data_IF_581214960068
#
_entry.id   IF_581214960068
#
_cell.length_a   1.000
_cell.length_b   1.000
_cell.length_c   1.000
_cell.angle_alpha   90.00
_cell.angle_beta   90.00
_cell.angle_gamma   90.00
#
_symmetry.space_group_name_H-M   'P 1'
#
loop_
_entity.id
_entity.type
_entity.pdbx_description
1 polymer ?
#
# COMPACT_ATOMS: atom_id res chain seq x y z
N UNK A 1 -12.69 -2.81 9.77
CA UNK A 1 -11.43 -3.01 8.69
C UNK A 1 -11.94 -1.93 7.62
N UNK A 2 -10.34 -1.34 7.14
CA UNK A 2 -10.56 -0.23 6.51
C UNK A 2 -9.59 -0.37 5.42
N UNK A 3 -9.58 -0.79 4.15
CA UNK A 3 -8.25 -0.21 3.38
C UNK A 3 -7.98 0.89 3.15
N UNK A 4 -6.64 1.29 3.00
CA UNK A 4 -6.10 2.92 2.97
C UNK A 4 -4.85 3.28 2.17
N UNK A 5 -4.72 3.78 0.92
CA UNK A 5 -3.86 4.44 0.34
C UNK A 5 -3.61 5.70 0.42
N UNK A 6 -2.52 5.92 1.19
CA UNK A 6 -2.24 7.40 1.16
C UNK A 6 -2.52 8.41 -0.17
N UNK A 7 -1.46 7.58 -0.86
CA UNK A 7 -1.70 8.24 -2.31
C UNK A 7 -1.56 7.01 -3.19
N UNK A 8 -2.44 8.04 -4.40
CA UNK A 8 -2.57 6.83 -5.40
C UNK A 8 -2.60 7.57 -7.14
N UNK A 9 -2.06 7.33 -8.22
CA UNK A 9 -2.28 7.65 -9.18
C UNK A 9 -3.31 6.87 -9.94
N UNK A 10 -4.03 7.55 -10.59
CA UNK A 10 -5.39 6.24 -11.60
C UNK A 10 -5.83 7.36 -12.03
N UNK A 11 -6.17 6.74 -13.82
CA UNK A 11 -7.50 7.42 -14.36
C UNK A 11 -8.08 7.31 -14.24
N UNK A 12 -8.78 6.28 -13.66
CA UNK A 12 -10.05 5.74 -13.11
C UNK A 12 -10.35 5.68 -11.61
N UNK A 13 -11.42 6.51 -11.61
CA UNK A 13 -12.06 6.68 -9.92
C UNK A 13 -13.07 5.63 -10.12
N UNK A 14 -14.35 5.98 -8.43
CA UNK A 14 -14.84 5.44 -8.39
C UNK A 14 -15.82 6.84 -7.32
N UNK A 15 -16.96 6.94 -6.91
CA UNK A 15 -17.73 7.86 -6.69
C UNK A 15 -17.70 7.24 -5.22
N UNK A 16 -17.41 7.65 -4.12
CA UNK A 16 -17.82 7.13 -2.50
C UNK A 16 -19.19 7.67 -1.95
N UNK A 17 -19.44 7.46 -0.89
CA UNK A 17 -20.77 7.13 -0.35
C UNK A 17 -20.77 8.51 0.22
N UNK A 18 -19.51 9.56 0.59
CA UNK A 18 -19.73 10.67 1.03
C UNK A 18 -19.56 11.87 -0.19
N UNK A 19 -19.93 11.54 -2.14
CA UNK A 19 -20.17 11.92 -2.55
C UNK A 19 -18.61 12.54 -3.50
N UNK A 20 -17.63 12.03 -3.16
CA UNK A 20 -15.99 11.95 -3.09
C UNK A 20 -15.51 11.24 -4.44
N UNK A 21 -14.37 11.38 -4.46
CA UNK A 21 -13.77 10.58 -5.56
C UNK A 21 -12.59 10.00 -5.14
N UNK A 22 -12.16 8.50 -5.12
CA UNK A 22 -11.49 8.20 -4.68
C UNK A 22 -10.97 6.63 -6.24
N UNK A 23 -9.40 6.76 -5.78
CA UNK A 23 -8.95 5.87 -7.38
C UNK A 23 -9.92 4.69 -7.30
N UNK A 24 -9.96 3.56 -8.17
CA UNK A 24 -11.24 2.27 -8.53
C UNK A 24 -10.69 1.19 -7.90
N UNK A 25 -9.41 0.88 -7.86
CA UNK A 25 -8.87 0.20 -6.93
C UNK A 25 -8.63 -0.24 -5.42
N UNK A 26 -8.97 1.41 -5.03
CA UNK A 26 -9.37 1.21 -3.94
C UNK A 26 -10.42 0.95 -3.47
N UNK A 27 -11.78 1.50 -4.35
CA UNK A 27 -12.92 1.77 -4.28
C UNK A 27 -13.34 -0.38 -4.28
N UNK A 28 -12.42 -0.83 -5.25
CA UNK A 28 -12.79 -2.22 -5.31
C UNK A 28 -12.41 -3.50 -4.09
N UNK A 29 -11.03 -2.66 -3.82
CA UNK A 29 -10.84 -3.29 -2.55
C UNK A 29 -11.58 -3.25 -1.05
N UNK A 30 -12.59 -2.04 -1.24
CA UNK A 30 -13.74 -1.92 -0.03
C UNK A 30 -14.98 -2.47 -0.52
N UNK A 31 -15.24 -2.55 -1.70
CA UNK A 31 -16.00 -3.45 -1.96
C UNK A 31 -15.99 -4.57 -2.08
N UNK A 32 -14.86 -5.24 -1.91
CA UNK A 32 -14.90 -7.04 -1.41
C UNK A 32 -14.78 -7.09 0.01
N UNK A 33 -14.51 -6.26 0.58
CA UNK A 33 -14.63 -6.30 2.07
C UNK A 33 -15.98 -5.70 2.79
N UNK A 34 -17.22 -5.44 1.74
CA UNK A 34 -18.50 -5.34 1.98
C UNK A 34 -18.54 -4.01 3.04
N UNK A 35 -17.46 -3.32 2.54
CA UNK A 35 -17.09 -1.63 3.14
C UNK A 35 -17.73 -0.65 2.20
N UNK A 36 -18.18 0.33 3.19
CA UNK A 36 -18.79 1.24 1.90
C UNK A 36 -17.93 2.10 1.80
N UNK A 37 -17.05 2.66 0.68
CA UNK A 37 -16.29 3.27 0.18
C UNK A 37 -16.32 4.79 0.45
N UNK A 38 -15.39 5.30 0.71
CA UNK A 38 -15.54 7.09 1.45
C UNK A 38 -13.96 7.25 0.95
N UNK A 39 -13.91 8.36 0.44
CA UNK A 39 -13.09 9.64 0.23
C UNK A 39 -11.58 9.65 0.83
N UNK A 40 -11.63 9.08 2.21
CA UNK A 40 -10.44 9.05 3.52
C UNK A 40 -9.94 7.50 3.22
N UNK A 41 -10.26 7.10 2.37
CA UNK A 41 -9.70 5.42 2.28
C UNK A 41 -8.62 5.52 0.96
N UNK A 42 -8.79 6.97 0.31
CA UNK A 42 -7.59 7.61 -0.65
C UNK A 42 -7.73 9.13 -1.06
N UNK A 43 -6.91 9.50 0.31
CA UNK A 43 -7.43 10.72 0.28
C UNK A 43 -6.36 11.87 -0.57
N UNK A 44 -4.92 11.43 -1.58
CA UNK A 44 -4.64 12.05 -2.12
C UNK A 44 -4.54 10.95 -3.54
N UNK A 45 -5.82 11.47 -4.38
CA UNK A 45 -5.41 10.63 -5.99
C UNK A 45 -5.71 11.70 -7.09
N UNK A 46 -3.85 11.21 -7.92
CA UNK A 46 -3.56 11.71 -8.90
C UNK A 46 -3.75 11.68 -10.29
N UNK A 47 -4.74 11.91 -11.08
CA UNK A 47 -5.73 11.66 -12.40
C UNK A 47 -4.17 12.41 -13.46
N UNK A 48 -3.07 11.86 -14.11
CA UNK A 48 -2.20 11.88 -14.83
C UNK A 48 -3.15 12.66 -16.13
N UNK A 49 -2.41 13.84 -16.71
CA UNK A 49 -3.30 14.48 -17.91
C UNK A 49 -2.53 14.98 -18.93
N UNK A 50 -1.02 14.66 -18.81
CA UNK A 50 -0.48 14.89 -19.91
C UNK A 50 1.30 14.23 -18.97
N UNK A 51 2.30 14.37 -19.33
CA UNK A 51 3.37 13.48 -19.23
C UNK A 51 4.15 14.56 -17.89
N UNK A 52 3.48 15.33 -17.23
CA UNK A 52 4.21 15.93 -16.42
C UNK A 52 3.29 17.18 -15.93
N UNK A 53 2.15 16.64 -15.73
CA UNK A 53 0.98 17.41 -15.13
C UNK A 53 -0.34 16.58 -15.02
N UNK A 54 -0.64 16.45 -13.37
CA UNK A 54 -2.13 15.46 -12.92
C UNK A 54 -2.62 16.95 -12.38
N UNK A 55 -4.32 16.23 -12.31
CA UNK A 55 -5.52 16.70 -11.31
C UNK A 55 -5.00 16.27 -10.00
N UNK A 56 -4.97 17.00 -9.17
CA UNK A 56 -4.90 16.44 -7.79
C UNK A 56 -6.59 17.05 -7.31
N UNK A 57 -6.63 15.47 -6.55
CA UNK A 57 -7.56 15.44 -6.03
C UNK A 57 -8.07 14.97 -4.12
N UNK A 58 -8.03 15.95 -3.34
CA UNK A 58 -7.92 16.08 -2.24
C UNK A 58 -9.09 15.42 -1.30
N UNK A 59 -8.81 14.46 -0.78
CA UNK A 59 -10.01 13.71 -0.18
C UNK A 59 -11.17 13.52 -0.83
N UNK A 60 -11.41 13.27 -1.90
CA UNK A 60 -12.72 13.39 -2.75
C UNK A 60 -13.04 14.71 -3.73
N UNK A 61 -11.96 15.30 -3.42
CA UNK A 61 -12.66 16.40 -4.22
C UNK A 61 -11.66 17.18 -4.93
N UNK A 62 -12.17 17.66 -6.06
CA UNK A 62 -11.19 18.40 -6.72
C UNK A 62 -10.34 19.38 -6.24
N UNK A 63 -8.97 19.21 -5.81
CA UNK A 63 -8.13 20.73 -5.37
C UNK A 63 -7.77 21.72 -6.85
N UNK A 64 -7.07 21.22 -7.54
CA UNK A 64 -6.21 21.60 -9.31
C UNK A 64 -5.86 21.10 -10.13
N UNK A 65 -5.31 21.93 -10.93
CA UNK A 65 -4.12 20.91 -11.91
C UNK A 65 -2.73 21.15 -11.67
N UNK A 66 -1.96 20.46 -11.03
CA UNK A 66 -0.27 20.48 -10.88
C UNK A 66 0.50 19.98 -11.98
N UNK A 67 1.98 20.92 -12.22
CA UNK A 67 3.16 20.03 -13.00
C UNK A 67 3.45 19.19 -11.34
N UNK A 68 4.63 18.47 -12.04
CA UNK A 68 5.34 17.40 -11.13
C UNK A 68 6.27 18.57 -10.19
N UNK A 69 6.72 19.78 -10.22
CA UNK A 69 7.39 20.54 -9.62
C UNK A 69 6.20 20.86 -8.83
N UNK A 70 5.49 22.10 -9.02
CA UNK A 70 4.11 22.42 -8.24
C UNK A 70 3.76 21.30 -6.80
N UNK A 71 3.57 20.06 -7.43
CA UNK A 71 2.70 19.20 -7.17
C UNK A 71 4.14 18.78 -5.57
N UNK A 72 5.49 18.59 -5.99
CA UNK A 72 6.69 17.91 -5.24
C UNK A 72 6.39 19.49 -3.56
N UNK A 73 6.20 20.93 -4.19
CA UNK A 73 6.09 21.95 -3.21
C UNK A 73 4.71 21.95 -2.20
N UNK A 74 4.05 20.80 -3.08
CA UNK A 74 2.27 21.10 -2.89
C UNK A 74 2.29 19.65 -1.66
N UNK A 75 3.51 18.67 -1.40
CA UNK A 75 3.47 17.85 -1.01
C UNK A 75 3.33 18.02 0.69
N UNK A 76 3.56 18.93 1.32
CA UNK A 76 3.35 19.44 2.48
C UNK A 76 1.67 19.37 2.74
N UNK A 77 0.90 19.87 2.23
CA UNK A 77 -0.62 20.30 2.19
C UNK A 77 -1.32 19.12 2.22
N UNK A 78 -0.49 17.78 1.07
CA UNK A 78 -1.00 16.78 0.64
C UNK A 78 -1.15 15.65 2.00
N UNK A 79 0.38 15.70 2.89
CA UNK A 79 0.59 15.18 3.52
C UNK A 79 -0.29 15.54 5.10
N UNK A 80 -0.60 16.53 5.57
CA UNK A 80 -1.36 16.77 6.35
C UNK A 80 -2.88 16.30 5.63
N UNK A 81 -3.47 16.20 4.38
CA UNK A 81 -4.71 15.63 4.31
C UNK A 81 -4.64 14.20 4.28
N UNK A 82 -3.47 13.32 3.88
CA UNK A 82 -3.30 11.97 4.43
C UNK A 82 -3.12 11.29 5.73
N UNK A 83 -2.69 12.65 6.59
CA UNK A 83 -2.86 12.50 7.87
C UNK A 83 -3.91 12.41 8.80
N UNK A 84 -4.73 13.69 8.10
CA UNK A 84 -6.15 14.04 8.84
C UNK A 84 -7.13 12.25 8.34
N UNK A 85 -6.69 12.09 6.99
CA UNK A 85 -7.80 11.15 6.84
C UNK A 85 -7.43 9.50 7.36
N UNK A 86 -6.50 9.48 7.80
CA UNK A 86 -5.67 8.27 8.42
C UNK A 86 -6.11 8.31 10.12
N UNK A 87 -5.84 9.20 10.79
CA UNK A 87 -6.92 9.38 11.98
C UNK A 87 -8.46 9.46 11.95
N UNK A 88 -9.34 9.60 10.63
CA UNK A 88 -10.43 9.49 10.72
C UNK A 88 -10.95 8.10 10.54
N UNK A 89 -9.88 7.44 10.12
CA UNK A 89 -10.06 5.89 9.88
C UNK A 89 -9.72 5.05 11.03
N UNK A 90 -8.60 5.64 11.99
CA UNK A 90 -8.36 5.06 12.88
C UNK A 90 -9.68 5.19 13.63
N UNK A 91 -10.36 6.35 13.62
CA UNK A 91 -11.36 6.37 14.84
C UNK A 91 -12.51 5.87 14.57
N UNK A 92 -12.75 5.06 13.09
CA UNK A 92 -13.75 4.30 13.16
C UNK A 92 -13.63 2.94 12.71
N UNK A 93 -12.50 2.33 12.62
CA UNK A 93 -12.59 1.19 12.34
C UNK A 93 -10.72 0.39 12.81
N UNK A 94 -11.12 -0.48 13.83
CA UNK A 94 -10.58 -1.82 14.63
C UNK A 94 -8.79 -1.47 13.93
N UNK A 95 -8.99 -1.78 12.65
CA UNK A 95 -8.07 -2.08 11.96
C UNK A 95 -7.75 -1.49 10.69
N UNK A 96 -6.83 -0.65 10.28
CA UNK A 96 -6.69 -0.08 8.69
C UNK A 96 -5.73 -0.91 8.41
N UNK A 97 -5.90 -0.63 6.98
CA UNK A 97 -4.60 -1.98 6.22
C UNK A 97 -4.05 -0.47 5.34
N UNK A 98 -2.92 0.15 5.66
CA UNK A 98 -2.18 1.03 4.65
C UNK A 98 -1.71 -0.05 3.48
N UNK A 99 -1.60 0.30 2.15
CA UNK A 99 -1.09 -0.15 1.03
C UNK A 99 -0.13 0.83 0.52
N UNK A 100 1.14 0.84 0.08
CA UNK A 100 2.09 2.17 -0.21
C UNK A 100 1.53 1.62 -2.31
N UNK A 101 2.45 2.81 -2.74
CA UNK A 101 2.02 3.39 -4.45
C UNK A 101 3.69 2.98 -4.65
N UNK A 102 3.72 2.40 -6.01
CA UNK A 102 4.97 2.80 -6.52
C UNK A 102 5.96 1.27 -5.84
N UNK A 103 7.08 1.91 -5.60
CA UNK A 103 8.45 1.17 -4.85
C UNK A 103 8.33 1.54 -3.32
N UNK A 104 8.70 1.38 -2.72
CA UNK A 104 8.91 1.96 -1.31
C UNK A 104 10.22 2.63 -1.09
N UNK A 105 11.23 1.44 -2.26
CA UNK A 105 12.55 1.87 -2.13
C UNK A 105 13.08 3.25 -3.01
N UNK A 106 11.88 3.80 -3.77
CA UNK A 106 12.67 5.12 -4.74
C UNK A 106 13.43 6.10 -4.06
N UNK A 107 14.75 5.94 -4.40
CA UNK A 107 15.99 7.02 -3.69
C UNK A 107 15.71 8.32 -3.81
N UNK A 108 15.16 8.61 -4.94
CA UNK A 108 14.95 10.01 -5.57
C UNK A 108 13.33 10.54 -4.98
N UNK A 109 12.78 9.86 -4.81
CA UNK A 109 11.37 10.37 -3.80
C UNK A 109 11.49 10.25 -2.63
N UNK A 110 12.25 10.05 -2.21
CA UNK A 110 12.50 9.81 -0.44
C UNK A 110 12.25 10.72 0.67
N UNK A 111 12.69 11.37 0.06
CA UNK A 111 12.12 12.93 0.59
C UNK A 111 10.91 13.56 0.34
N UNK A 112 10.13 13.70 1.61
CA UNK A 112 8.94 13.91 1.48
C UNK A 112 7.89 12.63 1.19
N UNK A 113 8.31 11.73 1.21
CA UNK A 113 7.22 10.44 0.88
C UNK A 113 6.15 10.51 1.58
N UNK A 114 4.93 10.57 1.15
CA UNK A 114 3.47 10.54 1.77
C UNK A 114 2.91 9.00 1.37
N UNK A 115 3.66 8.16 0.89
CA UNK A 115 2.85 7.15 0.62
C UNK A 115 3.16 5.66 0.60
N UNK A 116 4.32 5.47 1.13
CA UNK A 116 5.33 4.35 0.66
C UNK A 116 5.57 4.74 2.89
N UNK A 117 6.95 4.43 2.85
CA UNK A 117 7.80 4.33 4.18
C UNK A 117 7.46 5.43 4.74
N UNK A 118 7.79 6.56 4.25
CA UNK A 118 7.78 8.06 4.85
C UNK A 118 6.42 8.24 5.31
N UNK A 119 4.99 7.71 5.20
CA UNK A 119 3.76 7.57 6.14
C UNK A 119 3.91 6.68 6.45
N UNK A 120 4.40 4.97 6.69
CA UNK A 120 4.68 4.01 7.86
C UNK A 120 5.26 4.79 9.09
N UNK A 121 6.60 5.52 8.61
CA UNK A 121 7.17 6.22 9.56
C UNK A 121 6.33 7.26 10.77
N UNK A 122 5.85 8.12 9.76
CA UNK A 122 4.61 8.86 10.10
C UNK A 122 4.09 8.65 11.43
N UNK A 123 2.90 7.23 10.77
CA UNK A 123 2.13 6.48 11.66
C UNK A 123 2.67 5.32 12.54
N UNK A 124 3.35 5.45 12.68
CA UNK A 124 4.19 4.13 13.26
C UNK A 124 3.78 2.82 13.24
N UNK A 125 3.38 2.35 11.63
CA UNK A 125 2.85 1.31 11.39
C UNK A 125 3.85 -0.37 11.27
N UNK A 126 3.58 -1.16 11.23
CA UNK A 126 4.68 -2.14 10.58
C UNK A 126 4.11 -2.56 9.14
N UNK A 127 5.28 -2.57 8.67
CA UNK A 127 5.49 -2.85 7.01
C UNK A 127 5.99 -4.43 6.94
N UNK A 128 4.84 -4.28 5.64
CA UNK A 128 5.59 -6.18 5.20
C UNK A 128 5.57 -5.73 3.54
N UNK A 129 6.91 -6.13 3.11
CA UNK A 129 6.81 -6.24 1.49
C UNK A 129 6.27 -7.75 0.63
N UNK A 130 5.74 -6.94 0.00
CA UNK A 130 4.92 -8.04 -0.97
C UNK A 130 5.47 -8.20 -2.38
N UNK A 131 6.35 -9.50 -2.64
CA UNK A 131 6.64 -9.65 -3.72
C UNK A 131 6.14 -9.85 -4.83
N UNK A 132 6.36 -9.72 -6.27
CA UNK A 132 5.22 -10.64 -7.30
C UNK A 132 6.32 -11.66 -7.94
N UNK A 133 5.77 -12.97 -7.66
CA UNK A 133 6.75 -13.85 -8.50
C UNK A 133 6.35 -14.07 -9.69
N UNK A 134 5.34 -13.94 -10.33
CA UNK A 134 4.56 -14.12 -11.66
C UNK A 134 5.25 -13.41 -12.44
N UNK A 135 6.62 -11.74 -12.17
CA UNK A 135 6.76 -11.42 -12.90
C UNK A 135 8.25 -11.59 -13.00
N UNK A 136 8.94 -12.59 -12.28
CA UNK A 136 10.38 -13.28 -12.32
C UNK A 136 11.09 -12.13 -11.31
N UNK A 137 12.83 -12.89 -10.76
CA UNK A 137 13.23 -12.04 -10.19
C UNK A 137 12.50 -11.54 -8.47
N UNK A 138 12.08 -12.18 -7.85
CA UNK A 138 11.28 -11.75 -6.89
C UNK A 138 12.19 -11.66 -5.80
N UNK A 139 13.28 -13.04 -5.71
CA UNK A 139 13.91 -12.92 -4.39
C UNK A 139 15.09 -11.50 -4.46
N UNK A 140 15.32 -11.04 -6.01
CA UNK A 140 16.49 -10.09 -5.66
C UNK A 140 15.94 -8.82 -5.62
N UNK A 141 13.74 -8.86 -5.91
CA UNK A 141 13.72 -7.15 -5.74
C UNK A 141 13.19 -7.21 -4.47
N UNK A 142 13.07 -8.25 -3.73
CA UNK A 142 12.69 -8.12 -2.11
C UNK A 142 13.84 -7.92 -1.48
N UNK A 143 15.05 -8.60 -1.89
CA UNK A 143 16.29 -8.10 -1.06
C UNK A 143 16.95 -6.76 -1.54
N UNK A 144 16.90 -6.60 -2.61
CA UNK A 144 17.19 -5.00 -3.15
C UNK A 144 16.52 -3.92 -2.43
N UNK A 145 14.89 -3.97 -2.52
CA UNK A 145 14.54 -3.54 -1.93
C UNK A 145 14.56 -2.95 -0.96
N UNK A 146 14.99 -3.80 0.38
CA UNK A 146 15.01 -3.80 1.78
C UNK A 146 16.74 -3.51 2.00
N UNK A 147 17.68 -3.66 1.49
CA UNK A 147 19.00 -3.01 1.42
C UNK A 147 19.17 -1.64 0.98
N UNK A 148 18.06 -1.28 0.07
CA UNK A 148 17.97 0.58 -0.04
C UNK A 148 17.50 1.30 1.00
N UNK A 149 16.57 0.61 1.68
CA UNK A 149 16.04 1.28 3.06
C UNK A 149 17.07 1.44 3.76
N UNK A 150 16.44 2.85 4.48
CA UNK A 150 16.94 3.53 5.77
C UNK A 150 16.92 2.26 6.83
N UNK A 151 18.09 1.88 7.83
CA UNK A 151 17.46 1.00 9.13
C UNK A 151 16.62 1.79 9.98
N UNK A 152 15.66 2.55 9.91
CA UNK A 152 14.59 2.71 11.05
C UNK A 152 13.41 2.05 9.89
N UNK A 153 13.64 2.15 8.82
CA UNK A 153 12.48 1.27 7.66
C UNK A 153 12.67 -0.13 7.66
N UNK A 154 14.25 -0.61 7.65
CA UNK A 154 14.35 -1.97 7.72
C UNK A 154 13.45 -2.65 8.85
N UNK A 155 14.04 -1.52 9.85
CA UNK A 155 13.35 -2.13 11.61
C UNK A 155 12.09 -2.65 11.69
N UNK A 156 11.30 -1.52 10.97
CA UNK A 156 9.76 -1.49 10.76
C UNK A 156 9.39 -2.77 9.70
N UNK A 157 10.21 -2.97 8.90
CA UNK A 157 9.90 -4.00 7.68
C UNK A 157 9.75 -5.35 8.74
N UNK A 158 8.25 -5.87 9.12
CA UNK A 158 8.33 -7.23 9.69
C UNK A 158 8.74 -8.85 9.09
N UNK A 159 8.33 -8.68 7.88
CA UNK A 159 8.97 -9.91 6.40
C UNK A 159 8.09 -9.21 5.40
N UNK A 160 8.42 -10.27 4.29
CA UNK A 160 7.53 -10.58 3.42
C UNK A 160 6.44 -11.58 3.29
N UNK A 161 5.78 -11.25 2.07
CA UNK A 161 4.72 -11.77 1.47
C UNK A 161 5.48 -12.32 0.01
N UNK A 162 5.01 -13.30 -0.53
CA UNK A 162 4.99 -13.96 -1.76
C UNK A 162 4.01 -14.24 -2.33
N UNK A 163 3.75 -13.05 -3.63
CA UNK A 163 2.10 -12.81 -4.13
C UNK A 163 2.64 -14.05 -5.71
N UNK A 164 0.88 -13.79 -5.96
CA UNK A 164 0.94 -14.64 -7.40
C UNK A 164 1.74 -15.74 -7.54
N UNK A 165 1.86 -16.46 -6.33
CA UNK A 165 2.34 -18.03 -6.80
C UNK A 165 1.20 -19.14 -7.70
N UNK A 166 2.40 -20.07 -8.28
CA UNK A 166 1.67 -20.89 -8.90
C UNK A 166 2.38 -21.68 -8.57
N UNK A 167 1.90 -23.33 -8.56
CA UNK A 167 2.36 -24.48 -8.37
C UNK A 167 2.52 -24.95 -6.80
N UNK A 168 3.67 -25.80 -6.55
CA UNK A 168 3.17 -26.83 -5.33
C UNK A 168 4.95 -25.75 -4.52
N UNK A 169 3.93 -25.57 -2.99
CA UNK A 169 5.12 -24.85 -2.55
C UNK A 169 6.32 -25.33 -2.10
N UNK A 170 6.18 -26.96 -1.99
CA UNK A 170 7.59 -27.55 -2.01
C UNK A 170 8.37 -27.07 -2.41
N UNK A 171 8.55 -26.65 -3.78
CA UNK A 171 9.03 -26.45 -4.81
C UNK A 171 9.55 -25.08 -4.25
N UNK A 172 9.16 -24.22 -3.91
CA UNK A 172 9.21 -22.81 -3.54
C UNK A 172 9.85 -23.01 -2.14
N UNK A 173 9.83 -23.76 -1.11
CA UNK A 173 10.79 -23.56 0.30
C UNK A 173 11.71 -23.25 0.23
N UNK A 174 13.20 -24.24 -0.38
CA UNK A 174 13.89 -23.83 -0.30
C UNK A 174 14.74 -22.23 -0.75
N UNK A 175 13.73 -21.43 -1.52
CA UNK A 175 13.80 -19.98 -2.04
C UNK A 175 13.68 -19.23 -0.56
N UNK A 176 12.56 -19.57 -0.47
CA UNK A 176 11.99 -19.03 1.03
C UNK A 176 13.09 -19.13 2.18
N UNK A 177 13.72 -20.29 2.80
CA UNK A 177 14.60 -20.65 3.42
C UNK A 177 15.73 -19.56 3.19
N UNK A 178 15.66 -19.75 1.81
CA UNK A 178 17.48 -18.69 1.42
C UNK A 178 17.01 -17.12 1.71
N UNK A 179 16.08 -16.74 1.69
CA UNK A 179 15.62 -15.39 1.89
C UNK A 179 15.16 -15.14 3.08
N UNK A 180 15.14 -15.83 3.65
CA UNK A 180 14.51 -15.39 5.32
C UNK A 180 16.04 -15.00 5.78
N UNK A 181 17.21 -16.57 5.44
CA UNK A 181 18.55 -16.50 6.31
C UNK A 181 19.38 -15.66 5.68
N UNK A 182 19.21 -14.94 4.38
CA UNK A 182 19.77 -13.60 3.70
C UNK A 182 19.48 -12.43 4.53
N UNK A 183 18.36 -12.19 4.71
CA UNK A 183 17.62 -10.86 5.08
C UNK A 183 16.95 -11.20 6.90
N UNK A 184 17.44 -12.10 7.59
CA UNK A 184 16.95 -12.04 8.86
C UNK A 184 15.38 -11.43 9.24
N UNK A 185 14.91 -11.51 8.12
CA UNK A 185 13.17 -11.57 8.25
C UNK A 185 12.38 -12.63 7.82
N UNK A 186 11.44 -12.99 8.08
CA UNK A 186 10.38 -14.35 8.00
C UNK A 186 9.80 -14.11 6.38
N UNK A 187 9.31 -14.87 6.10
CA UNK A 187 8.19 -14.96 5.01
C UNK A 187 6.91 -15.38 6.13
N UNK A 188 5.90 -14.68 5.50
CA UNK A 188 4.90 -14.74 6.25
C UNK A 188 4.09 -15.72 5.51
N UNK A 189 4.36 -15.74 3.97
CA UNK A 189 4.10 -17.19 2.99
C UNK A 189 3.68 -16.50 1.40
N UNK A 190 2.82 -17.31 0.83
CA UNK A 190 2.83 -17.15 -0.57
C UNK A 190 1.03 -16.90 -0.50
N UNK A 191 0.55 -16.09 -1.48
CA UNK A 191 -0.67 -15.48 -1.85
C UNK A 191 -0.60 -16.37 -3.39
N UNK A 192 -1.54 -17.39 -3.29
CA UNK A 192 -1.90 -17.58 -4.42
C UNK A 192 -2.36 -17.32 -5.83
N UNK A 193 -2.36 -17.54 -7.42
CA UNK A 193 -2.50 -16.63 -8.39
C UNK A 193 -4.22 -17.17 -8.49
N UNK A 194 -4.77 -16.06 -8.79
CA UNK A 194 -6.43 -16.47 -8.85
C UNK A 194 -6.87 -16.30 -10.09
N UNK A 195 -6.90 -17.42 -11.04
CA UNK A 195 -7.10 -17.45 -12.70
C UNK A 195 -8.98 -16.63 -12.54
N UNK A 196 -9.05 -15.99 -13.88
CA UNK A 196 -10.47 -15.41 -13.87
C UNK A 196 -10.43 -13.87 -13.02
N UNK A 197 -10.06 -13.71 -12.36
CA UNK A 197 -9.65 -12.32 -11.85
C UNK A 197 -9.13 -11.43 -13.17
N UNK A 198 -9.32 -11.07 -14.08
CA UNK A 198 -9.38 -10.58 -15.58
C UNK A 198 -9.64 -9.11 -14.95
N UNK A 199 -8.63 -8.34 -15.69
CA UNK A 199 -8.19 -7.19 -14.87
C UNK A 199 -8.61 -6.05 -14.07
N UNK A 200 -9.21 -6.46 -13.18
CA UNK A 200 -10.25 -5.80 -11.87
C UNK A 200 -9.49 -5.61 -10.46
N UNK A 201 -8.39 -6.23 -10.09
CA UNK A 201 -7.80 -6.66 -9.24
C UNK A 201 -6.47 -6.50 -9.09
N UNK A 202 -5.40 -5.94 -9.38
CA UNK A 202 -3.73 -5.98 -9.39
C UNK A 202 -3.70 -5.93 -8.17
N UNK A 203 -3.65 -6.01 -6.84
CA UNK A 203 -3.10 -6.12 -5.44
C UNK A 203 -4.43 -6.57 -4.91
N UNK A 204 -4.10 -7.29 -4.25
CA UNK A 204 -4.81 -8.06 -2.92
C UNK A 204 -4.05 -7.38 -1.77
N UNK A 205 -4.93 -7.34 -0.62
CA UNK A 205 -4.19 -7.05 0.96
C UNK A 205 -5.07 -8.25 2.02
N UNK A 206 -3.79 -9.04 2.61
CA UNK A 206 -4.85 -9.53 4.04
C UNK A 206 -4.17 -9.76 4.99
N UNK A 207 -4.70 -10.57 5.83
CA UNK A 207 -4.43 -10.02 7.22
C UNK A 207 -3.40 -10.99 8.38
N UNK A 208 -3.50 -10.53 9.59
CA UNK A 208 -2.82 -11.55 10.88
C UNK A 208 -3.54 -10.98 11.83
N UNK A 209 -4.65 -11.94 12.51
CA UNK A 209 -5.64 -12.37 13.92
C UNK A 209 -4.66 -11.68 14.47
N UNK A 210 -4.70 -10.58 15.45
CA UNK A 210 -4.41 -10.64 16.97
C UNK A 210 -5.56 -11.56 17.38
N UNK A 211 -5.45 -12.50 18.22
CA UNK A 211 -6.26 -12.88 19.36
C UNK A 211 -5.75 -12.13 20.68
N UNK A 212 -6.92 -11.27 21.14
CA UNK A 212 -7.38 -10.89 22.33
C UNK A 212 -7.07 -11.75 23.12
N UNK A 213 -5.88 -12.27 23.87
CA UNK A 213 -5.73 -13.52 24.92
C UNK A 213 -6.78 -13.09 25.89
N UNK A 214 -7.96 -13.80 26.04
CA UNK A 214 -8.96 -13.56 27.43
C UNK A 214 -8.38 -14.06 28.47
N UNK A 215 -8.01 -13.54 29.81
CA UNK A 215 -7.57 -14.08 30.63
C UNK A 215 -8.60 -15.09 31.50
N UNK A 216 -8.00 -16.44 32.57
CA UNK A 216 -8.72 -17.50 32.39
C UNK A 216 -9.28 -17.01 34.06
N UNK A 217 -10.25 -16.81 34.50
CA UNK A 217 -11.09 -16.92 35.75
C UNK A 217 -12.43 -17.51 35.25
#
# INVERSE_FOLDING_TARGET
>A
MAPFKPQNMALNSAVTQDGGEIGRSTALTSTSLLFSTHSDMNPVLLKPETDRGAQVILRGKVHGHMDALDYHAFKRTAKESVMAAWQALESRFDVVIAEGAGSPAEINLRKGDIANMGFAEAVDCPVLLVGDIDRGGVFAQLVGTLALLSESEQARTKGFIINRFRGDIALLKPGLEWLEERTGKPVFGTLPYLQGAGTRCRRQHWFNPRRKSQPDA
#
